data_IF_378810009942
#
_entry.id   IF_378810009942
#
_cell.length_a   1.000
_cell.length_b   1.000
_cell.length_c   1.000
_cell.angle_alpha   90.00
_cell.angle_beta   90.00
_cell.angle_gamma   90.00
#
_symmetry.space_group_name_H-M   'P 1'
#
loop_
_entity.id
_entity.type
_entity.pdbx_description
1 polymer ?
#
# COMPACT_ATOMS: atom_id res chain seq x y z
N UNK A 1 -8.13 -13.83 -23.99
CA UNK A 1 -8.78 -14.17 -22.35
C UNK A 1 -9.07 -12.91 -21.62
N UNK A 2 -9.94 -12.45 -21.05
CA UNK A 2 -10.09 -11.09 -20.19
C UNK A 2 -10.02 -11.68 -18.95
N UNK A 3 -8.45 -11.81 -17.87
CA UNK A 3 -8.53 -12.90 -16.99
C UNK A 3 -9.14 -11.75 -15.97
N UNK A 4 -9.98 -12.86 -15.58
CA UNK A 4 -11.01 -12.00 -14.38
C UNK A 4 -10.11 -11.57 -13.57
N UNK A 5 -9.03 -11.64 -13.05
CA UNK A 5 -8.21 -11.06 -11.74
C UNK A 5 -8.50 -9.89 -12.22
N UNK A 6 -8.31 -9.08 -13.72
CA UNK A 6 -8.55 -7.88 -13.95
C UNK A 6 -9.56 -6.68 -13.56
N UNK A 7 -10.56 -7.72 -13.61
CA UNK A 7 -12.10 -7.35 -12.74
C UNK A 7 -12.04 -6.85 -11.69
N UNK A 8 -11.68 -7.55 -11.00
CA UNK A 8 -11.41 -7.47 -9.42
C UNK A 8 -10.58 -6.47 -8.81
N UNK A 9 -9.46 -6.29 -9.42
CA UNK A 9 -8.34 -5.32 -9.07
C UNK A 9 -9.14 -3.89 -9.14
N UNK A 10 -9.55 -3.75 -10.44
CA UNK A 10 -10.23 -1.91 -10.85
C UNK A 10 -11.45 -2.02 -9.62
N UNK A 11 -11.93 -2.84 -8.87
CA UNK A 11 -12.48 -2.32 -7.69
C UNK A 11 -12.02 -1.43 -6.60
N UNK A 12 -10.92 -2.15 -6.13
CA UNK A 12 -9.77 -1.05 -5.67
C UNK A 12 -9.11 0.34 -5.76
N UNK A 13 -8.80 0.53 -7.59
CA UNK A 13 -8.37 1.44 -8.10
C UNK A 13 -8.61 2.97 -7.65
N UNK A 14 -8.11 3.99 -7.57
CA UNK A 14 -8.21 5.12 -7.05
C UNK A 14 -7.48 5.86 -5.80
N UNK A 15 -7.67 6.89 -5.00
CA UNK A 15 -7.61 7.08 -3.99
C UNK A 15 -8.71 6.84 -2.76
N UNK A 16 -8.18 6.47 -1.52
CA UNK A 16 -9.32 6.03 -0.48
C UNK A 16 -8.54 7.01 0.47
N UNK A 17 -9.64 7.28 1.47
CA UNK A 17 -9.16 8.15 2.72
C UNK A 17 -9.95 7.55 3.76
N UNK A 18 -9.09 8.10 5.00
CA UNK A 18 -9.56 7.84 6.45
C UNK A 18 -9.51 9.46 7.17
N UNK A 19 -10.30 9.71 7.56
CA UNK A 19 -10.61 11.31 8.12
C UNK A 19 -11.16 10.92 9.48
N UNK A 20 -10.50 11.52 10.92
CA UNK A 20 -11.60 11.51 12.02
C UNK A 20 -11.74 13.11 13.44
N UNK A 21 -10.79 13.99 12.08
CA UNK A 21 -10.53 15.63 12.27
C UNK A 21 -8.82 15.64 12.87
N UNK A 22 -8.37 14.33 13.72
CA UNK A 22 -7.36 14.59 14.21
C UNK A 22 -6.18 13.60 13.15
N UNK A 23 -6.39 12.83 12.89
CA UNK A 23 -5.87 11.80 12.02
C UNK A 23 -6.56 11.69 10.57
N UNK A 24 -5.77 12.09 9.25
CA UNK A 24 -5.69 11.52 7.88
C UNK A 24 -4.73 10.50 7.71
N UNK A 25 -5.50 9.80 6.95
CA UNK A 25 -4.59 8.57 6.58
C UNK A 25 -5.51 8.83 5.07
N UNK A 26 -4.56 8.66 3.88
CA UNK A 26 -4.62 8.43 2.33
C UNK A 26 -4.05 7.34 1.62
N UNK A 27 -4.44 6.69 0.88
CA UNK A 27 -3.95 5.53 -0.05
C UNK A 27 -4.21 5.83 -1.35
N UNK A 28 -3.46 5.91 -2.58
CA UNK A 28 -3.62 6.10 -3.85
C UNK A 28 -3.12 4.94 -4.48
N UNK A 29 -3.95 4.00 -5.16
CA UNK A 29 -3.86 2.88 -5.99
C UNK A 29 -3.67 2.66 -7.31
N UNK A 30 -2.70 2.21 -7.74
CA UNK A 30 -2.59 2.63 -9.16
C UNK A 30 -2.11 0.95 -9.91
N UNK A 31 -2.89 0.84 -11.54
CA UNK A 31 -2.71 -0.35 -12.14
C UNK A 31 -1.14 -0.72 -11.91
N UNK A 32 -0.32 -1.51 -12.31
CA UNK A 32 0.81 -2.33 -12.49
C UNK A 32 0.43 -3.15 -13.36
N UNK A 33 1.94 -3.93 -13.58
CA UNK A 33 2.09 -5.09 -14.35
C UNK A 33 3.54 -5.67 -13.76
N UNK A 34 3.82 -7.37 -12.95
CA UNK A 34 5.03 -7.75 -12.90
C UNK A 34 5.17 -8.72 -14.22
N UNK A 35 6.64 -8.55 -14.50
CA UNK A 35 7.10 -9.27 -15.67
C UNK A 35 7.21 -10.22 -15.35
N UNK A 36 6.70 -11.85 -15.97
CA UNK A 36 7.32 -13.09 -15.55
C UNK A 36 8.47 -13.64 -16.88
N UNK A 37 9.15 -14.68 -15.90
CA UNK A 37 10.45 -14.62 -16.55
C UNK A 37 9.83 -15.64 -18.27
N UNK A 38 8.72 -15.78 -18.32
CA UNK A 38 8.14 -16.65 -19.50
C UNK A 38 7.35 -15.33 -20.79
N UNK A 39 7.87 -14.84 -20.35
CA UNK A 39 7.88 -12.94 -21.08
C UNK A 39 5.90 -12.48 -21.10
N UNK A 40 5.71 -13.29 -20.32
CA UNK A 40 3.89 -13.21 -20.21
C UNK A 40 3.84 -11.88 -18.97
N UNK A 41 2.50 -11.13 -18.43
CA UNK A 41 2.73 -10.26 -17.31
C UNK A 41 1.46 -10.59 -16.76
N UNK A 42 1.87 -10.55 -15.31
CA UNK A 42 0.58 -10.57 -14.06
C UNK A 42 0.54 -9.02 -13.69
N UNK A 43 -1.02 -9.30 -13.58
CA UNK A 43 -1.81 -7.91 -13.63
C UNK A 43 -1.62 -7.16 -11.81
N UNK A 44 -1.00 -5.92 -11.50
CA UNK A 44 -1.08 -5.95 -9.95
C UNK A 44 -1.20 -4.74 -9.72
N UNK A 45 -1.64 -4.47 -8.47
CA UNK A 45 -1.56 -3.04 -7.66
C UNK A 45 0.19 -2.27 -7.37
N UNK A 46 0.08 -1.49 -7.95
CA UNK A 46 1.38 -0.13 -6.94
C UNK A 46 0.58 1.03 -6.49
N UNK A 47 1.26 0.98 -5.46
CA UNK A 47 0.17 2.05 -4.24
C UNK A 47 1.59 3.39 -3.62
N UNK A 48 0.74 4.01 -2.90
CA UNK A 48 1.12 4.77 -2.07
C UNK A 48 0.48 5.53 -0.98
N UNK A 49 0.93 6.08 -0.20
CA UNK A 49 0.42 6.52 1.42
C UNK A 49 0.66 7.61 1.80
N UNK A 50 0.09 8.10 2.69
CA UNK A 50 0.00 9.63 3.54
C UNK A 50 -0.55 9.41 4.67
N UNK A 51 0.29 9.85 5.80
CA UNK A 51 -0.64 9.86 7.42
C UNK A 51 0.05 10.55 7.79
N UNK A 52 -0.87 11.53 8.02
CA UNK A 52 -1.11 13.29 9.22
C UNK A 52 -1.76 12.56 10.50
N UNK A 53 -1.40 13.33 11.78
CA UNK A 53 -1.92 13.14 12.75
C UNK A 53 -1.71 14.68 13.49
N UNK A 54 -2.59 14.62 13.59
CA UNK A 54 -2.28 16.17 14.35
C UNK A 54 -1.90 17.08 14.19
N UNK A 55 -2.22 17.41 12.92
CA UNK A 55 -1.84 18.49 11.77
C UNK A 55 -0.07 18.05 11.47
N UNK A 56 0.37 17.28 11.96
CA UNK A 56 1.32 17.12 11.77
C UNK A 56 1.88 15.66 10.44
N UNK A 57 2.12 15.89 9.42
CA UNK A 57 2.84 14.37 8.79
C UNK A 57 4.24 13.94 9.11
N UNK A 58 3.19 12.63 9.66
CA UNK A 58 4.11 11.84 10.27
C UNK A 58 4.80 10.50 9.02
N UNK A 59 4.18 10.74 7.94
CA UNK A 59 5.34 10.07 6.73
C UNK A 59 4.33 10.04 5.30
N UNK A 60 5.02 10.48 4.17
CA UNK A 60 4.35 10.17 3.05
C UNK A 60 5.18 9.68 1.98
N UNK A 61 4.89 9.20 1.02
CA UNK A 61 5.38 8.35 -0.15
C UNK A 61 4.72 9.48 -1.21
N UNK A 62 3.75 9.89 -1.56
CA UNK A 62 2.70 10.61 -2.46
C UNK A 62 4.42 11.59 -3.40
N UNK A 63 5.31 11.69 -2.85
CA UNK A 63 6.29 12.14 -3.34
C UNK A 63 6.77 11.90 -4.36
N UNK A 64 6.98 9.86 -3.92
CA UNK A 64 7.59 8.77 -5.32
C UNK A 64 6.57 8.76 -6.21
N UNK A 65 5.58 10.00 -6.23
CA UNK A 65 4.50 9.05 -7.62
C UNK A 65 5.29 9.44 -8.93
N UNK A 66 6.09 10.78 -8.86
CA UNK A 66 6.87 10.72 -10.02
C UNK A 66 8.62 10.53 -10.20
N UNK A 67 9.06 9.69 -9.74
CA UNK A 67 10.29 9.70 -9.77
C UNK A 67 10.88 9.05 -10.81
N UNK A 68 11.26 10.08 -11.58
CA UNK A 68 12.40 9.43 -13.13
C UNK A 68 13.20 9.25 -12.76
N UNK A 69 14.17 7.83 -12.86
CA UNK A 69 15.28 7.79 -12.72
C UNK A 69 16.16 7.32 -14.73
N UNK A 70 16.45 8.12 -14.91
CA UNK A 70 18.11 7.57 -15.61
C UNK A 70 16.04 7.43 -17.18
N UNK A 71 15.65 8.50 -17.33
CA UNK A 71 14.30 8.60 -18.10
C UNK A 71 13.54 7.55 -18.35
N UNK A 72 13.48 6.40 -16.77
CA UNK A 72 12.88 5.31 -16.57
C UNK A 72 11.68 6.29 -15.45
N UNK A 73 10.48 5.72 -15.73
CA UNK A 73 9.69 6.07 -14.54
C UNK A 73 9.89 5.07 -13.84
N UNK A 74 10.83 4.74 -13.12
CA UNK A 74 10.65 3.99 -11.35
C UNK A 74 10.03 4.32 -10.42
N UNK A 75 8.40 3.55 -10.63
CA UNK A 75 7.51 3.80 -9.47
C UNK A 75 7.92 3.60 -7.91
N UNK A 76 8.33 4.83 -7.24
CA UNK A 76 8.95 4.21 -6.02
C UNK A 76 7.75 4.15 -4.81
N UNK A 77 6.90 3.09 -5.42
CA UNK A 77 5.95 2.71 -4.73
C UNK A 77 6.08 2.24 -3.47
N UNK A 78 5.66 2.33 -2.31
CA UNK A 78 5.96 1.57 -0.89
C UNK A 78 4.53 0.79 -0.72
N UNK A 79 4.34 0.19 -1.84
CA UNK A 79 3.18 -0.42 -2.12
C UNK A 79 2.63 -2.00 -2.84
N UNK A 80 2.73 -2.62 -2.74
CA UNK A 80 3.23 -4.14 -3.91
C UNK A 80 1.70 -4.72 -3.54
N UNK A 81 0.96 -5.32 -4.50
CA UNK A 81 0.39 -6.45 -4.24
C UNK A 81 -0.87 -7.24 -5.45
N UNK A 82 -1.45 -7.92 -4.93
CA UNK A 82 -2.13 -8.52 -5.90
C UNK A 82 -4.15 -9.51 -4.73
N UNK A 83 -4.59 -9.63 -5.63
CA UNK A 83 -5.80 -10.51 -5.43
C UNK A 83 -5.12 -11.88 -5.11
N UNK A 84 -6.08 -12.38 -3.35
CA UNK A 84 -5.69 -13.36 -2.85
C UNK A 84 -7.20 -13.56 -2.48
N UNK A 85 -8.10 -14.73 -3.08
CA UNK A 85 -9.01 -15.29 -1.84
C UNK A 85 -10.10 -14.27 -2.35
N UNK A 86 -9.88 -13.37 -3.56
CA UNK A 86 -11.36 -11.78 -3.74
C UNK A 86 -10.62 -10.68 -2.67
N UNK A 87 -9.52 -10.80 -1.90
CA UNK A 87 -9.47 -9.68 -0.95
C UNK A 87 -7.76 -8.85 -1.51
N UNK A 88 -7.74 -7.92 -1.70
CA UNK A 88 -6.49 -7.06 -1.65
C UNK A 88 -5.13 -7.16 -1.15
N UNK A 89 -4.02 -8.38 -1.14
CA UNK A 89 -3.18 -8.31 -0.25
C UNK A 89 -1.76 -7.26 -0.88
N UNK A 90 -1.45 -6.86 -0.20
CA UNK A 90 -0.35 -5.93 -0.25
C UNK A 90 0.55 -5.36 0.64
N UNK A 91 1.99 -6.07 0.27
CA UNK A 91 3.20 -5.41 0.87
C UNK A 91 3.26 -3.98 1.09
N UNK A 92 3.31 -3.62 2.01
CA UNK A 92 3.53 -1.71 2.46
C UNK A 92 5.07 -1.73 3.18
N UNK A 93 5.66 -0.31 2.95
CA UNK A 93 6.68 -0.28 3.72
C UNK A 93 6.26 1.23 4.44
N UNK A 94 6.69 0.94 5.86
CA UNK A 94 6.68 2.05 7.13
C UNK A 94 7.92 2.37 6.38
N UNK A 95 7.95 3.55 5.89
CA UNK A 95 9.06 4.66 5.45
C UNK A 95 9.50 4.97 6.95
N UNK A 96 8.77 5.70 7.67
CA UNK A 96 9.35 6.23 9.45
C UNK A 96 9.69 5.51 10.45
N UNK A 97 9.73 3.95 10.08
CA UNK A 97 10.12 2.94 11.11
C UNK A 97 11.08 1.86 10.22
N UNK A 98 11.69 2.03 9.11
CA UNK A 98 12.26 1.36 7.87
C UNK A 98 11.47 -0.34 8.11
N UNK A 99 10.32 -0.64 8.40
CA UNK A 99 9.82 -1.75 8.30
C UNK A 99 8.66 -1.65 7.85
N UNK A 100 8.32 -3.25 7.01
CA UNK A 100 7.35 -4.14 5.96
C UNK A 100 6.26 -4.28 7.16
N UNK A 101 5.30 -4.52 6.04
CA UNK A 101 3.83 -5.12 6.84
C UNK A 101 3.14 -5.60 5.11
N UNK A 102 2.15 -6.27 5.70
CA UNK A 102 1.01 -6.98 4.74
C UNK A 102 -0.45 -5.92 5.22
N UNK A 103 -0.60 -5.99 4.39
CA UNK A 103 -2.54 -4.74 4.20
C UNK A 103 -3.06 -5.94 3.30
N UNK A 104 -4.03 -5.93 4.15
CA UNK A 104 -4.95 -6.52 3.54
C UNK A 104 -6.77 -5.59 3.24
N UNK A 105 -7.31 -5.13 2.30
CA UNK A 105 -8.26 -4.35 1.87
C UNK A 105 -9.23 -5.09 1.28
N UNK A 106 -10.16 -4.89 2.04
CA UNK A 106 -11.60 -5.78 1.71
C UNK A 106 -12.68 -4.82 1.24
N UNK A 107 -13.11 -4.64 0.39
CA UNK A 107 -14.41 -3.93 -0.07
C UNK A 107 -15.27 -4.48 0.56
N UNK A 108 -15.81 -3.58 1.57
CA UNK A 108 -17.22 -3.88 2.54
C UNK A 108 -18.43 -3.38 1.81
N UNK A 109 -18.38 -2.44 1.06
CA UNK A 109 -19.90 -1.49 0.76
C UNK A 109 -18.97 -0.73 -0.76
N UNK A 110 -19.66 -0.51 -1.61
CA UNK A 110 -19.79 0.82 -2.78
C UNK A 110 -18.62 1.80 -2.22
N UNK A 111 -17.50 2.03 -2.64
CA UNK A 111 -16.41 3.22 -2.19
C UNK A 111 -16.16 3.11 -0.51
N UNK A 112 -16.11 1.80 -0.29
CA UNK A 112 -15.53 2.01 0.95
C UNK A 112 -14.68 0.38 1.31
N UNK A 113 -13.56 0.46 1.67
CA UNK A 113 -12.76 -0.84 1.95
C UNK A 113 -12.53 -1.01 3.45
N UNK A 114 -12.05 -2.07 3.62
CA UNK A 114 -11.76 -1.89 5.69
C UNK A 114 -10.31 -2.55 5.09
N UNK A 115 -9.81 -1.37 5.90
CA UNK A 115 -8.10 -1.88 5.43
C UNK A 115 -7.49 -2.30 6.90
N UNK A 116 -6.79 -3.56 6.59
CA UNK A 116 -6.03 -4.50 7.93
C UNK A 116 -4.67 -4.39 7.69
N UNK A 117 -3.70 -3.55 8.61
CA UNK A 117 -2.27 -3.64 8.49
C UNK A 117 -1.76 -4.88 9.76
N UNK A 118 -0.48 -5.58 9.14
CA UNK A 118 -0.09 -6.39 9.83
C UNK A 118 1.48 -6.70 9.60
N UNK A 119 2.29 -6.82 10.98
CA UNK A 119 3.70 -7.34 10.77
C UNK A 119 3.50 -8.52 9.88
N UNK A 120 4.55 -8.39 9.12
CA UNK A 120 5.22 -9.37 8.10
C UNK A 120 6.10 -10.40 9.62
N UNK A 121 5.01 -11.73 9.54
CA UNK A 121 6.18 -12.28 10.78
C UNK A 121 7.39 -13.02 10.49
N UNK A 122 8.12 -12.81 9.32
CA UNK A 122 9.10 -13.12 8.66
C UNK A 122 10.24 -11.97 8.78
N UNK A 123 10.37 -10.91 9.08
CA UNK A 123 11.50 -10.06 8.85
C UNK A 123 11.92 -10.19 10.30
N UNK A 124 13.12 -10.32 10.13
CA UNK A 124 14.27 -10.62 11.44
C UNK A 124 15.39 -9.23 10.01
N UNK A 125 15.36 -8.18 10.96
CA UNK A 125 16.42 -7.07 10.76
C UNK A 125 17.77 -7.01 11.27
N UNK A 126 18.40 -8.23 10.29
CA UNK A 126 20.25 -8.05 10.75
C UNK A 126 20.59 -6.64 10.61
N UNK A 127 20.83 -5.93 11.40
CA UNK A 127 21.94 -5.14 11.00
C UNK A 127 23.45 -5.36 11.78
N UNK A 128 24.24 -6.00 10.85
CA UNK A 128 25.58 -6.48 11.78
C UNK A 128 25.51 -7.48 12.72
N UNK A 129 26.46 -7.72 13.74
CA UNK A 129 25.89 -8.87 14.78
C UNK A 129 25.15 -8.60 15.46
N UNK A 130 24.46 -7.26 15.68
CA UNK A 130 23.22 -7.15 16.50
C UNK A 130 21.95 -7.53 16.11
N UNK A 131 20.84 -8.07 16.24
CA UNK A 131 19.96 -8.34 15.84
C UNK A 131 18.91 -7.32 16.82
N UNK A 132 19.03 -6.09 16.28
CA UNK A 132 18.19 -5.07 16.35
C UNK A 132 16.60 -5.27 16.34
N UNK A 133 15.90 -5.56 17.56
CA UNK A 133 14.64 -6.17 17.14
C UNK A 133 13.63 -4.75 16.85
N UNK A 134 13.17 -4.93 15.92
CA UNK A 134 12.54 -3.55 15.07
C UNK A 134 11.02 -3.13 16.37
N UNK A 135 11.32 -1.77 15.95
CA UNK A 135 10.18 -1.62 17.00
C UNK A 135 9.09 -1.72 16.38
N UNK A 136 8.22 -2.20 17.99
CA UNK A 136 6.64 -2.66 17.69
C UNK A 136 5.64 -1.84 17.10
N UNK A 137 4.75 -2.41 16.42
CA UNK A 137 4.37 -1.49 15.78
C UNK A 137 4.45 -0.31 14.11
N UNK A 138 3.42 0.10 13.77
CA UNK A 138 3.83 0.78 12.80
C UNK A 138 2.97 1.97 13.39
N UNK A 139 3.85 3.23 12.03
CA UNK A 139 3.47 4.15 12.42
C UNK A 139 1.85 4.81 12.28
N UNK A 140 1.61 3.85 11.50
CA UNK A 140 0.08 3.65 10.85
C UNK A 140 -1.50 3.38 11.85
N UNK A 141 -2.14 3.42 11.59
CA UNK A 141 -3.09 2.81 12.55
C UNK A 141 -3.27 1.40 11.70
N UNK A 142 -3.51 0.25 12.73
CA UNK A 142 -3.69 -1.20 11.60
C UNK A 142 -4.67 -1.19 11.27
N UNK A 143 -5.77 -0.79 12.33
CA UNK A 143 -7.29 -1.30 11.43
C UNK A 143 -8.33 0.37 10.93
N UNK A 144 -8.73 0.51 9.82
CA UNK A 144 -9.63 1.67 9.71
C UNK A 144 -10.51 0.90 8.60
N UNK A 145 -11.44 2.50 8.51
CA UNK A 145 -12.32 1.94 7.05
C UNK A 145 -12.30 3.24 6.39
N UNK A 146 -11.48 3.27 5.29
CA UNK A 146 -11.21 3.93 3.89
C UNK A 146 -12.33 4.27 3.26
N UNK A 147 -12.78 5.63 2.75
CA UNK A 147 -14.08 5.66 1.98
C UNK A 147 -13.32 6.34 0.31
N UNK A 148 -13.71 5.89 -0.71
CA UNK A 148 -13.44 6.18 -2.07
C UNK A 148 -13.40 8.21 -1.89
N UNK A 149 -12.19 8.53 -2.39
CA UNK A 149 -11.87 10.03 -2.66
C UNK A 149 -12.64 9.96 -4.18
N UNK A 150 -13.54 11.60 -3.94
CA UNK A 150 -14.36 11.28 -5.22
C UNK A 150 -14.42 13.01 -5.92
N UNK A 151 -12.72 13.31 -5.86
CA UNK A 151 -12.27 14.72 -5.66
C UNK A 151 -11.03 14.08 -6.97
N UNK A 152 -11.33 14.20 -8.48
CA UNK A 152 -10.57 14.40 -9.96
C UNK A 152 -10.03 15.92 -10.04
#
# INVERSE_FOLDING_TARGET
>A
MKSTQNSELNKYLGTWVYSNGNETFKIKLLPSRFPLPDGTYENMIQGYHYYEKDGVIVESSFDKITTVINDHIYPGSTMGGGIIEHVLSIHIKDISKDKYGIVTLKLIEENKIKWSLRENSNETVTVGMSVKRSEQGFSMPSEMILEKSTNN
#
